data_IF_970336306529
#
_entry.id   IF_970336306529
#
_cell.length_a   1.000
_cell.length_b   1.000
_cell.length_c   1.000
_cell.angle_alpha   90.00
_cell.angle_beta   90.00
_cell.angle_gamma   90.00
#
_symmetry.space_group_name_H-M   'P 1'
#
loop_
_entity.id
_entity.type
_entity.pdbx_description
1 polymer ?
#
# COMPACT_ATOMS: atom_id res chain seq x y z
N UNK A 1 -29.40 25.40 -6.17
CA UNK A 1 -28.75 24.72 -6.29
C UNK A 1 -28.34 23.79 -5.24
N UNK A 2 -28.11 22.45 -5.05
CA UNK A 2 -27.76 21.52 -3.71
C UNK A 2 -26.49 22.12 -3.44
N UNK A 3 -26.27 22.59 -2.30
CA UNK A 3 -24.62 22.87 -1.46
C UNK A 3 -24.52 21.69 -1.36
N UNK A 4 -22.84 21.56 -1.71
CA UNK A 4 -22.17 20.37 -1.25
C UNK A 4 -21.91 20.30 0.45
N UNK A 5 -22.12 18.90 0.59
CA UNK A 5 -21.86 19.04 2.03
C UNK A 5 -20.80 17.36 2.28
N UNK A 6 -20.40 18.30 3.27
CA UNK A 6 -18.97 16.76 3.79
C UNK A 6 -19.72 15.74 3.96
N UNK A 7 -18.93 14.38 3.42
CA UNK A 7 -19.51 13.43 3.28
C UNK A 7 -19.75 12.71 2.19
N UNK A 8 -20.41 13.83 0.54
CA UNK A 8 -20.93 14.00 -0.41
C UNK A 8 -19.97 13.22 -1.36
N UNK A 9 -20.27 11.92 -2.55
CA UNK A 9 -19.23 11.73 -3.14
C UNK A 9 -19.67 12.71 -4.83
N UNK A 10 -18.76 13.25 -4.83
CA UNK A 10 -18.45 13.99 -6.26
C UNK A 10 -17.43 14.07 -6.85
N UNK A 11 -17.77 14.10 -8.32
CA UNK A 11 -16.49 13.87 -9.45
C UNK A 11 -15.94 15.49 -9.65
N UNK A 12 -14.97 16.07 -10.42
CA UNK A 12 -14.80 17.48 -10.55
C UNK A 12 -14.58 17.35 -12.09
N UNK A 13 -15.46 18.44 -12.59
CA UNK A 13 -15.84 19.00 -14.28
C UNK A 13 -14.54 19.40 -15.23
N UNK A 14 -13.93 19.93 -14.35
CA UNK A 14 -12.60 20.47 -14.86
C UNK A 14 -11.61 18.89 -15.13
N UNK A 15 -12.35 18.00 -14.55
CA UNK A 15 -11.32 16.51 -15.14
C UNK A 15 -12.25 15.32 -15.63
N UNK A 16 -13.39 15.72 -15.95
CA UNK A 16 -14.71 15.34 -16.32
C UNK A 16 -15.21 14.20 -15.53
N UNK A 17 -14.88 14.19 -14.06
CA UNK A 17 -15.16 13.43 -13.16
C UNK A 17 -14.38 11.90 -13.38
N UNK A 18 -13.41 11.95 -13.73
CA UNK A 18 -12.54 10.63 -14.25
C UNK A 18 -12.11 9.70 -12.54
N UNK A 19 -12.14 10.56 -11.32
CA UNK A 19 -11.89 10.23 -10.39
C UNK A 19 -13.06 10.44 -9.20
N UNK A 20 -13.91 9.73 -8.65
CA UNK A 20 -14.64 9.98 -7.19
C UNK A 20 -14.05 10.74 -6.53
N UNK A 21 -14.26 11.31 -5.51
CA UNK A 21 -13.71 12.11 -4.58
C UNK A 21 -14.62 11.99 -3.55
N UNK A 22 -14.70 11.76 -1.94
CA UNK A 22 -15.24 12.10 -0.54
C UNK A 22 -14.86 13.59 -0.34
N UNK A 23 -15.82 14.50 -0.18
CA UNK A 23 -15.97 15.95 0.37
C UNK A 23 -15.39 15.72 2.08
N UNK A 24 -14.48 16.11 2.39
CA UNK A 24 -13.61 16.09 3.94
C UNK A 24 -14.35 17.25 4.53
N UNK A 25 -14.11 18.26 3.68
CA UNK A 25 -14.31 19.70 4.63
C UNK A 25 -14.86 20.52 3.54
N UNK A 26 -15.47 21.75 4.08
CA UNK A 26 -15.57 23.05 2.50
C UNK A 26 -15.26 24.21 3.35
N UNK A 27 -14.48 24.79 2.65
CA UNK A 27 -13.61 25.40 3.38
C UNK A 27 -14.09 27.21 2.42
N UNK A 28 -15.29 27.40 2.32
CA UNK A 28 -16.13 28.73 1.88
C UNK A 28 -16.13 28.10 0.61
N UNK A 29 -15.60 28.59 -0.29
CA UNK A 29 -15.88 28.46 -2.05
C UNK A 29 -14.72 27.29 -2.28
N UNK A 30 -14.08 27.23 -1.43
CA UNK A 30 -12.74 25.94 -2.03
C UNK A 30 -13.59 23.81 -1.17
N UNK A 31 -13.38 23.35 -1.32
CA UNK A 31 -13.48 21.91 -0.70
C UNK A 31 -12.08 21.06 -0.86
N UNK A 32 -12.22 20.34 0.04
CA UNK A 32 -11.11 19.90 0.67
C UNK A 32 -11.10 18.21 0.30
N UNK A 33 -10.83 17.38 -0.56
CA UNK A 33 -11.29 16.25 -1.17
C UNK A 33 -10.28 14.99 -1.00
N UNK A 34 -10.91 13.43 -0.41
CA UNK A 34 -9.95 12.00 -0.58
C UNK A 34 -10.21 11.60 -1.99
N UNK A 35 -9.17 11.13 -2.62
CA UNK A 35 -10.01 10.20 -4.04
C UNK A 35 -10.74 8.60 -2.90
N UNK A 36 -11.89 8.00 -3.60
CA UNK A 36 -12.28 7.07 -2.94
C UNK A 36 -12.35 5.39 -3.78
N UNK A 37 -10.79 5.74 -4.25
CA UNK A 37 -10.47 4.36 -5.11
C UNK A 37 -9.03 4.56 -5.28
N UNK A 38 -8.21 5.92 -5.04
CA UNK A 38 -7.23 6.51 -5.26
C UNK A 38 -6.22 7.42 -3.49
N UNK A 39 -5.20 6.98 -3.26
CA UNK A 39 -5.06 7.83 -2.19
C UNK A 39 -4.35 9.14 -2.62
N UNK A 40 -5.25 10.00 -3.38
CA UNK A 40 -5.06 11.35 -3.55
C UNK A 40 -6.07 12.48 -2.70
N UNK A 41 -5.28 13.39 -2.60
CA UNK A 41 -5.98 14.79 -1.96
C UNK A 41 -5.79 15.17 -2.75
N UNK A 42 -7.09 16.29 -2.98
CA UNK A 42 -7.08 17.35 -3.83
C UNK A 42 -7.83 18.65 -3.03
N UNK A 43 -7.28 19.76 -3.48
CA UNK A 43 -8.74 20.91 -3.54
C UNK A 43 -8.75 21.63 -4.21
N UNK A 44 -10.52 21.89 -4.34
CA UNK A 44 -11.04 22.16 -5.42
C UNK A 44 -12.30 23.37 -5.16
N UNK A 45 -12.54 23.91 -6.28
CA UNK A 45 -13.63 24.75 -5.83
C UNK A 45 -14.55 24.09 -6.15
N UNK A 46 -15.80 24.68 -5.26
CA UNK A 46 -17.33 24.13 -5.13
C UNK A 46 -18.01 24.04 -6.30
N UNK A 47 -17.83 24.93 -7.18
CA UNK A 47 -18.65 24.70 -8.29
C UNK A 47 -17.54 23.99 -9.59
N UNK A 48 -16.94 23.57 -9.31
CA UNK A 48 -16.27 22.53 -9.71
C UNK A 48 -16.79 21.36 -9.81
N UNK A 49 -17.54 21.28 -8.05
CA UNK A 49 -18.44 19.65 -7.63
C UNK A 49 -19.31 19.19 -8.56
N UNK A 50 -19.34 17.90 -8.60
CA UNK A 50 -20.67 17.57 -9.30
C UNK A 50 -20.96 16.52 -8.45
N UNK A 51 -22.05 15.88 -8.09
CA UNK A 51 -22.76 15.08 -7.33
C UNK A 51 -22.84 13.70 -7.92
N UNK A 52 -22.29 12.87 -7.76
CA UNK A 52 -22.34 12.36 -8.37
C UNK A 52 -23.15 10.81 -8.32
N UNK A 53 -24.08 10.25 -8.96
CA UNK A 53 -25.32 9.75 -9.09
C UNK A 53 -25.16 8.23 -8.62
N UNK A 54 -26.20 7.52 -7.44
CA UNK A 54 -26.17 6.41 -7.33
C UNK A 54 -25.59 5.60 -8.35
N UNK A 55 -25.86 5.78 -9.63
CA UNK A 55 -25.96 4.58 -10.88
C UNK A 55 -24.40 4.41 -11.19
N UNK A 56 -23.67 6.04 -11.65
CA UNK A 56 -22.67 6.21 -11.38
C UNK A 56 -21.21 6.10 -10.56
N UNK A 57 -21.60 5.69 -9.21
CA UNK A 57 -21.10 5.31 -8.28
C UNK A 57 -20.67 3.67 -8.19
N UNK A 58 -21.86 3.14 -8.70
CA UNK A 58 -21.89 1.65 -8.82
C UNK A 58 -21.23 1.31 -9.98
N UNK A 59 -21.02 1.92 -10.81
CA UNK A 59 -20.00 1.75 -12.62
C UNK A 59 -18.87 1.75 -11.77
N UNK A 60 -18.33 2.65 -11.41
CA UNK A 60 -17.28 2.44 -10.83
C UNK A 60 -16.43 1.68 -10.16
N UNK A 61 -17.80 1.54 -8.98
CA UNK A 61 -17.03 0.64 -8.10
C UNK A 61 -16.96 -0.92 -8.88
N UNK A 62 -17.97 -1.18 -9.72
CA UNK A 62 -17.77 -2.56 -10.55
C UNK A 62 -16.38 -2.30 -10.85
N UNK A 63 -16.00 -1.56 -11.89
CA UNK A 63 -15.00 -1.57 -12.84
C UNK A 63 -13.83 -1.62 -11.50
N UNK A 64 -13.84 -1.09 -10.53
CA UNK A 64 -12.26 -1.65 -9.55
C UNK A 64 -12.68 -2.32 -9.35
N UNK A 65 -13.83 -3.03 -8.30
CA UNK A 65 -13.95 -4.49 -8.33
C UNK A 65 -13.61 -5.53 -9.13
N UNK A 66 -13.59 -5.39 -10.46
CA UNK A 66 -13.02 -6.83 -11.45
C UNK A 66 -11.31 -6.15 -11.48
N UNK A 67 -11.46 -5.00 -11.61
CA UNK A 67 -9.44 -5.07 -11.43
C UNK A 67 -8.69 -5.36 -9.85
N UNK A 68 -9.47 -5.38 -9.32
CA UNK A 68 -9.32 -6.27 -7.92
C UNK A 68 -9.24 -7.58 -7.76
N UNK A 69 -10.07 -8.43 -8.30
CA UNK A 69 -10.69 -9.77 -8.46
C UNK A 69 -9.12 -9.96 -9.52
N UNK A 70 -9.38 -9.63 -10.83
CA UNK A 70 -8.33 -10.06 -11.80
C UNK A 70 -6.61 -10.25 -10.83
N UNK A 71 -6.07 -8.90 -10.23
CA UNK A 71 -4.87 -8.48 -9.30
C UNK A 71 -4.81 -9.47 -8.36
N UNK A 72 -5.65 -10.44 -8.00
CA UNK A 72 -6.07 -11.47 -6.78
C UNK A 72 -5.49 -12.95 -7.69
N UNK A 73 -6.19 -12.76 -8.91
CA UNK A 73 -6.29 -14.02 -9.86
C UNK A 73 -4.75 -14.29 -10.23
N UNK A 74 -3.84 -13.23 -9.89
CA UNK A 74 -2.43 -13.15 -10.71
C UNK A 74 -1.74 -13.34 -9.97
N UNK A 75 -2.02 -12.98 -8.54
CA UNK A 75 -1.14 -13.18 -7.06
C UNK A 75 -1.47 -14.73 -6.71
N UNK A 76 -2.69 -15.45 -6.99
CA UNK A 76 -2.55 -16.80 -6.93
C UNK A 76 -2.26 -17.58 -7.58
N UNK A 77 -2.08 -17.24 -8.88
CA UNK A 77 -1.13 -17.88 -9.98
C UNK A 77 0.52 -17.94 -9.39
N UNK A 78 1.16 -16.93 -9.44
CA UNK A 78 2.15 -16.66 -8.62
C UNK A 78 2.88 -17.30 -7.02
N UNK A 79 1.57 -16.91 -6.76
CA UNK A 79 1.72 -17.81 -5.25
C UNK A 79 1.72 -20.19 -5.28
N UNK A 80 1.22 -20.00 -6.50
CA UNK A 80 1.28 -21.15 -6.92
C UNK A 80 2.22 -21.78 -7.15
N UNK A 81 3.18 -21.07 -8.30
CA UNK A 81 4.55 -21.68 -8.79
C UNK A 81 5.11 -21.55 -8.22
N UNK A 82 5.59 -20.45 -6.94
CA UNK A 82 6.56 -20.09 -6.40
C UNK A 82 7.10 -21.22 -5.37
N UNK A 83 5.36 -21.33 -4.98
CA UNK A 83 5.15 -22.58 -3.79
C UNK A 83 5.99 -24.34 -4.67
N UNK A 84 5.85 -24.61 -5.73
CA UNK A 84 5.58 -25.76 -6.50
C UNK A 84 7.44 -25.37 -7.01
N UNK A 85 8.01 -24.55 -6.81
CA UNK A 85 9.17 -24.24 -7.53
C UNK A 85 9.96 -24.53 -6.20
N UNK A 86 9.69 -24.15 -5.01
CA UNK A 86 10.23 -24.43 -3.81
C UNK A 86 9.91 -25.59 -2.73
N UNK A 87 9.03 -26.08 -3.46
CA UNK A 87 8.76 -27.92 -2.99
C UNK A 87 9.83 -28.61 -3.10
N UNK A 88 9.92 -28.47 -5.22
CA UNK A 88 10.97 -29.12 -5.46
C UNK A 88 12.59 -29.19 -4.61
N UNK A 89 12.92 -27.83 -4.22
CA UNK A 89 13.83 -27.46 -3.74
C UNK A 89 14.24 -28.65 -2.48
N UNK A 90 13.21 -27.84 -1.26
CA UNK A 90 13.23 -28.54 -0.29
C UNK A 90 13.24 -30.71 -0.29
N UNK A 91 12.56 -31.06 -0.88
CA UNK A 91 12.42 -32.32 -1.31
C UNK A 91 13.83 -32.40 -1.91
N UNK A 92 14.53 -31.61 -2.07
CA UNK A 92 15.86 -32.38 -2.95
C UNK A 92 15.84 -33.53 -3.85
N UNK A 93 14.16 -33.29 -4.36
CA UNK A 93 13.84 -34.30 -5.47
C UNK A 93 13.44 -35.35 -5.41
N UNK A 94 13.01 -35.75 -3.89
CA UNK A 94 12.62 -36.76 -3.28
C UNK A 94 10.90 -36.70 -3.39
N UNK A 95 10.49 -37.90 -3.63
CA UNK A 95 8.99 -37.73 -4.02
C UNK A 95 8.10 -37.96 -2.49
N UNK A 96 8.47 -37.85 -1.40
CA UNK A 96 7.96 -37.54 -0.30
C UNK A 96 7.22 -36.11 0.39
N UNK A 97 6.21 -36.26 0.00
CA UNK A 97 5.43 -34.93 0.35
C UNK A 97 6.02 -34.37 1.68
N UNK A 98 6.98 -34.38 2.48
CA UNK A 98 7.06 -33.83 3.94
C UNK A 98 6.34 -32.85 3.84
N UNK A 99 5.10 -32.72 4.76
CA UNK A 99 4.03 -31.53 5.23
C UNK A 99 5.59 -30.25 6.16
N UNK A 100 5.62 -29.60 5.22
CA UNK A 100 5.93 -28.35 6.06
C UNK A 100 4.86 -27.07 6.52
N UNK A 101 5.04 -26.23 7.10
CA UNK A 101 4.42 -25.40 7.76
C UNK A 101 4.89 -23.82 6.79
N UNK A 102 4.38 -23.15 6.69
CA UNK A 102 4.73 -21.51 6.19
C UNK A 102 4.91 -20.49 7.25
N UNK A 103 6.06 -19.36 7.52
CA UNK A 103 5.75 -18.39 8.21
C UNK A 103 5.91 -17.40 7.02
N UNK A 104 5.10 -16.28 6.58
CA UNK A 104 4.70 -15.53 6.42
C UNK A 104 5.62 -14.11 6.52
N UNK A 105 5.98 -13.21 6.20
CA UNK A 105 6.58 -12.28 6.79
C UNK A 105 5.28 -11.54 7.63
N UNK A 106 5.20 -10.44 8.69
CA UNK A 106 4.27 -9.97 9.34
C UNK A 106 4.29 -9.03 9.17
N UNK A 107 3.11 -7.76 8.79
CA UNK A 107 3.14 -6.32 8.08
C UNK A 107 2.69 -5.87 9.49
N UNK A 108 3.11 -4.50 9.66
CA UNK A 108 2.52 -3.73 10.08
C UNK A 108 2.29 -2.77 9.56
N UNK A 109 0.63 -2.13 9.39
CA UNK A 109 0.38 -1.28 8.14
C UNK A 109 -0.14 -0.06 8.52
N UNK A 110 0.45 1.25 8.72
CA UNK A 110 -0.30 2.52 9.24
C UNK A 110 -0.30 3.21 7.97
N UNK A 111 -1.74 4.04 8.03
CA UNK A 111 -2.53 4.38 6.52
C UNK A 111 -3.31 5.69 7.46
N UNK A 112 -3.23 6.54 6.98
CA UNK A 112 -3.93 8.06 6.90
C UNK A 112 -5.54 7.91 6.59
N UNK A 113 -5.58 7.05 6.26
CA UNK A 113 -7.07 6.33 5.49
C UNK A 113 -7.66 4.86 6.15
N UNK A 114 -8.56 4.95 7.25
CA UNK A 114 -9.44 3.92 7.87
C UNK A 114 -9.92 3.27 6.96
N UNK A 115 -10.70 3.82 5.92
CA UNK A 115 -11.25 3.09 4.60
C UNK A 115 -10.22 2.48 4.01
N UNK A 116 -9.11 2.63 2.98
CA UNK A 116 -8.18 2.40 2.88
C UNK A 116 -7.49 1.38 3.64
N UNK A 117 -7.13 1.55 4.48
CA UNK A 117 -6.57 0.43 5.17
C UNK A 117 -7.33 -0.73 5.42
N UNK A 118 -8.72 -0.90 5.77
CA UNK A 118 -9.89 -2.08 5.92
C UNK A 118 -9.88 -2.41 4.60
N UNK A 119 -9.48 -2.11 3.40
CA UNK A 119 -9.54 -2.39 2.15
C UNK A 119 -8.31 -3.39 1.98
N UNK A 120 -7.45 -2.87 2.07
CA UNK A 120 -5.87 -3.39 1.97
C UNK A 120 -5.22 -4.67 3.38
N UNK A 121 -6.09 -4.50 4.22
CA UNK A 121 -6.22 -5.70 5.08
C UNK A 121 -7.27 -6.58 4.58
N UNK A 122 -8.22 -6.64 3.88
CA UNK A 122 -8.93 -7.95 3.41
C UNK A 122 -8.32 -8.57 2.65
N UNK A 123 -7.21 -7.55 2.01
CA UNK A 123 -6.64 -8.40 0.62
C UNK A 123 -5.51 -9.54 1.27
N UNK A 124 -5.04 -8.88 2.39
CA UNK A 124 -3.64 -9.05 2.79
C UNK A 124 -4.17 -10.74 3.83
N UNK A 125 -5.22 -10.37 4.07
CA UNK A 125 -6.23 -12.08 4.82
C UNK A 125 -6.94 -12.87 3.84
N UNK A 126 -7.35 -12.55 2.86
CA UNK A 126 -7.16 -12.97 1.89
C UNK A 126 -6.41 -13.80 1.22
N UNK A 127 -5.42 -13.35 1.04
CA UNK A 127 -3.60 -13.91 0.63
C UNK A 127 -2.86 -14.71 1.52
N UNK A 128 -3.92 -14.84 3.15
CA UNK A 128 -3.19 -15.77 4.31
C UNK A 128 -1.70 -14.87 4.74
N UNK A 129 -1.62 -13.63 4.56
CA UNK A 129 -0.51 -12.97 4.99
C UNK A 129 -0.98 -12.27 6.38
N UNK A 130 -0.25 -12.09 7.58
CA UNK A 130 -0.62 -11.48 8.49
C UNK A 130 -0.53 -10.19 8.95
N UNK A 131 -1.16 -9.28 9.02
CA UNK A 131 -1.14 -7.51 8.89
C UNK A 131 -1.85 -7.13 10.43
N UNK A 132 -0.88 -6.30 11.54
CA UNK A 132 -1.85 -5.64 11.85
C UNK A 132 -1.87 -3.82 11.27
N UNK A 133 -3.10 -3.46 10.91
CA UNK A 133 -3.35 -2.27 10.86
C UNK A 133 -3.83 -1.47 11.79
N UNK A 134 -3.12 -0.05 11.60
CA UNK A 134 -2.99 0.63 12.43
C UNK A 134 -3.57 2.12 11.63
N UNK A 135 -5.02 2.82 11.94
CA UNK A 135 -5.08 4.29 11.35
C UNK A 135 -4.71 5.37 12.02
N UNK A 136 -3.59 6.07 11.17
CA UNK A 136 -3.20 7.12 12.19
C UNK A 136 -2.77 8.49 11.05
N UNK A 137 -3.27 9.58 11.28
CA UNK A 137 -3.18 11.11 10.99
C UNK A 137 -1.65 10.48 10.31
N UNK A 138 -1.33 10.92 9.08
CA UNK A 138 -0.43 11.37 8.33
C UNK A 138 1.08 12.27 9.42
N UNK A 139 0.61 13.28 9.99
CA UNK A 139 1.28 14.23 10.63
C UNK A 139 1.56 13.35 12.20
N UNK A 140 1.16 12.64 12.82
CA UNK A 140 1.49 11.78 13.88
C UNK A 140 2.10 10.56 13.69
N UNK A 141 2.31 9.70 12.56
CA UNK A 141 2.92 8.75 11.72
C UNK A 141 4.48 9.02 12.27
N UNK A 142 5.20 9.40 12.23
CA UNK A 142 6.61 9.65 12.66
C UNK A 142 6.56 9.77 14.40
N UNK A 143 5.37 10.17 15.09
CA UNK A 143 5.45 10.07 16.41
C UNK A 143 5.17 8.69 17.51
N UNK A 144 4.27 7.98 16.33
CA UNK A 144 4.41 6.35 16.79
C UNK A 144 4.70 5.52 16.30
N UNK A 145 5.30 5.41 14.77
CA UNK A 145 6.20 4.79 14.68
C UNK A 145 7.05 3.47 15.33
N UNK A 146 8.17 4.65 15.88
CA UNK A 146 8.64 3.67 16.73
C UNK A 146 7.92 2.89 18.00
N UNK A 147 7.11 3.22 18.77
CA UNK A 147 6.06 2.50 19.59
C UNK A 147 5.56 0.78 19.56
N UNK A 148 5.22 1.50 18.11
CA UNK A 148 4.63 0.30 17.23
C UNK A 148 5.75 -0.74 16.83
N UNK A 149 6.24 -0.14 16.19
CA UNK A 149 7.33 -1.70 15.68
C UNK A 149 7.72 -2.04 17.02
N UNK A 150 8.00 -1.34 17.97
CA UNK A 150 8.54 -2.35 19.62
C UNK A 150 7.44 -3.59 19.67
N UNK A 151 6.03 -3.24 19.57
CA UNK A 151 5.12 -3.68 20.19
C UNK A 151 4.95 -4.82 19.05
N UNK A 152 4.85 -4.23 18.06
CA UNK A 152 4.00 -5.88 17.12
C UNK A 152 5.24 -6.46 16.18
N UNK A 153 6.97 -5.78 16.33
CA UNK A 153 7.91 -6.76 15.57
C UNK A 153 7.60 -6.78 14.51
N UNK A 154 6.98 -6.54 13.53
CA UNK A 154 7.13 -6.67 12.03
C UNK A 154 8.38 -7.07 11.02
N UNK A 155 7.94 -7.50 10.27
CA UNK A 155 9.02 -7.93 8.96
C UNK A 155 9.13 -6.98 7.86
N UNK A 156 7.70 -6.50 7.78
CA UNK A 156 7.41 -5.38 6.54
C UNK A 156 6.40 -3.99 7.63
N UNK A 157 6.93 -2.98 7.21
CA UNK A 157 5.79 -1.91 7.45
C UNK A 157 6.29 -1.04 6.30
N UNK A 158 4.84 -1.10 6.76
CA UNK A 158 3.83 0.04 5.31
C UNK A 158 3.28 1.63 6.16
N UNK A 159 4.04 2.57 5.41
CA UNK A 159 3.44 3.64 5.99
C UNK A 159 2.89 4.78 4.70
N UNK A 160 1.38 4.48 4.34
CA UNK A 160 0.75 4.96 3.33
C UNK A 160 -0.35 6.02 3.97
N UNK A 161 -1.12 6.65 3.04
CA UNK A 161 -2.04 7.81 3.21
C UNK A 161 -2.30 8.76 2.22
N UNK A 162 -2.61 9.93 2.70
CA UNK A 162 -2.81 10.66 1.50
C UNK A 162 -1.63 11.68 0.94
N UNK A 163 -1.18 12.29 -0.06
CA UNK A 163 -0.31 13.17 -0.61
C UNK A 163 -0.35 13.66 -1.75
N UNK A 164 -0.43 14.91 -2.02
CA UNK A 164 -0.36 15.61 -3.59
C UNK A 164 1.19 16.41 -3.76
N UNK A 165 1.22 16.49 -5.09
CA UNK A 165 2.20 17.48 -5.09
C UNK A 165 1.17 18.62 -5.77
N UNK A 166 2.11 19.67 -5.45
CA UNK A 166 1.27 21.08 -5.73
C UNK A 166 2.49 21.73 -6.32
N UNK A 167 2.28 22.09 -7.65
CA UNK A 167 3.31 22.71 -8.99
C UNK A 167 4.01 24.35 -8.26
N UNK A 168 2.78 24.56 -7.62
CA UNK A 168 2.76 26.74 -6.93
C UNK A 168 3.61 26.77 -6.33
N UNK A 169 3.73 25.44 -4.71
CA UNK A 169 4.29 25.74 -4.32
C UNK A 169 5.82 25.36 -4.11
N UNK A 170 6.52 24.82 -5.69
CA UNK A 170 7.95 24.60 -5.45
C UNK A 170 8.22 23.09 -7.06
N UNK A 171 9.06 22.75 -7.44
CA UNK A 171 9.42 21.88 -7.89
C UNK A 171 9.25 20.81 -7.54
N UNK A 172 9.46 19.97 -8.32
CA UNK A 172 9.76 18.41 -8.34
C UNK A 172 10.69 17.88 -6.80
N UNK A 173 11.57 18.63 -7.08
CA UNK A 173 12.82 18.63 -6.01
C UNK A 173 12.73 19.43 -4.59
N UNK A 174 11.59 19.63 -4.44
CA UNK A 174 11.64 21.05 -3.13
C UNK A 174 10.07 20.22 -2.40
N UNK A 175 10.54 19.51 -1.03
CA UNK A 175 9.75 19.07 -0.33
C UNK A 175 8.60 20.04 -0.04
N UNK A 176 8.63 20.95 0.26
CA UNK A 176 7.38 21.96 0.64
C UNK A 176 6.57 21.90 -0.53
N UNK A 177 6.87 21.38 -2.19
CA UNK A 177 5.88 21.20 -2.86
C UNK A 177 4.79 20.10 -2.79
N UNK A 178 4.88 19.66 -1.62
CA UNK A 178 4.41 18.16 -1.12
C UNK A 178 3.68 18.69 0.38
N UNK A 179 2.44 18.05 0.03
CA UNK A 179 1.44 18.01 1.49
C UNK A 179 1.59 17.19 2.49
N UNK A 180 1.87 15.77 2.07
CA UNK A 180 2.31 14.78 3.25
C UNK A 180 3.41 14.18 3.44
N UNK A 181 4.37 14.64 2.13
CA UNK A 181 5.86 13.65 1.44
C UNK A 181 6.74 13.87 3.15
N UNK A 182 6.66 14.81 3.69
CA UNK A 182 7.92 15.10 4.82
C UNK A 182 7.38 14.02 6.16
N UNK A 183 6.38 13.81 6.84
CA UNK A 183 5.52 12.69 7.65
C UNK A 183 5.99 11.59 6.97
N UNK A 184 5.74 11.24 5.95
CA UNK A 184 6.11 10.22 5.11
C UNK A 184 7.85 9.73 5.44
N UNK A 185 8.73 10.77 5.05
CA UNK A 185 10.56 10.78 5.50
C UNK A 185 10.77 10.94 7.17
N UNK A 186 9.81 11.60 7.89
CA UNK A 186 10.20 11.62 8.76
C UNK A 186 9.65 10.19 9.70
N UNK A 187 8.56 9.31 9.28
CA UNK A 187 8.55 8.32 9.91
C UNK A 187 9.26 6.96 9.52
N UNK A 188 10.00 6.88 8.04
CA UNK A 188 10.57 5.89 7.67
C UNK A 188 12.26 6.38 8.58
N UNK A 189 12.01 7.28 8.65
CA UNK A 189 13.39 8.11 10.03
C UNK A 189 13.55 7.33 10.89
N UNK A 190 12.38 7.46 11.60
CA UNK A 190 12.04 6.95 13.10
C UNK A 190 11.93 5.51 13.05
N UNK A 191 11.63 4.71 11.86
CA UNK A 191 11.51 3.35 11.71
C UNK A 191 12.73 2.69 11.76
N UNK A 192 14.00 2.89 10.92
CA UNK A 192 15.60 3.39 10.91
C UNK A 192 16.24 3.43 12.13
N UNK A 193 15.70 4.37 13.30
CA UNK A 193 16.53 4.21 14.61
C UNK A 193 16.06 3.26 15.07
N UNK A 194 14.76 2.35 15.17
CA UNK A 194 15.05 1.50 15.64
C UNK A 194 14.80 -0.14 14.99
N UNK A 195 15.08 -0.18 13.55
CA UNK A 195 15.80 -1.27 12.92
C UNK A 195 16.21 -0.21 11.87
N UNK A 196 17.84 -0.50 11.93
CA UNK A 196 18.70 0.36 10.93
C UNK A 196 18.52 -0.57 9.55
N UNK A 197 18.40 -1.68 9.70
CA UNK A 197 18.88 -2.93 8.34
C UNK A 197 17.76 -3.15 7.77
N UNK A 198 18.03 -2.69 6.16
CA UNK A 198 16.96 -3.07 5.13
C UNK A 198 16.49 -4.24 4.84
N UNK A 199 17.51 -5.16 5.33
CA UNK A 199 17.11 -6.66 5.49
C UNK A 199 16.36 -7.40 6.66
N UNK A 200 16.30 -6.68 7.59
CA UNK A 200 15.27 -6.55 8.83
C UNK A 200 14.00 -6.01 8.93
N UNK A 201 14.01 -5.29 8.42
CA UNK A 201 12.51 -4.53 8.05
C UNK A 201 12.48 -3.94 6.81
N UNK A 202 12.23 -4.62 5.67
CA UNK A 202 11.75 -4.13 4.68
C UNK A 202 10.59 -2.87 4.91
N UNK A 203 10.69 -1.66 4.22
CA UNK A 203 9.64 -0.25 4.31
C UNK A 203 9.33 0.24 3.31
N UNK A 204 7.53 -0.10 3.26
CA UNK A 204 6.85 0.76 1.75
C UNK A 204 6.74 2.15 2.32
N UNK A 205 6.75 2.71 1.38
CA UNK A 205 6.35 4.07 2.17
C UNK A 205 5.74 5.14 1.12
N UNK A 206 4.77 5.76 0.98
CA UNK A 206 4.12 7.01 0.68
C UNK A 206 2.85 6.86 -0.36
N UNK A 207 2.11 7.83 -1.08
CA UNK A 207 1.05 8.05 -1.23
C UNK A 207 0.87 8.16 -3.11
N UNK A 208 -0.32 8.60 -3.51
CA UNK A 208 -0.36 9.27 -4.55
C UNK A 208 0.25 10.81 -5.19
N UNK A 209 1.27 10.66 -5.70
CA UNK A 209 2.08 11.85 -5.90
C UNK A 209 3.43 12.38 -4.87
N UNK A 210 3.51 11.10 -3.99
CA UNK A 210 4.42 11.70 -3.31
C UNK A 210 5.94 11.97 -3.83
N UNK A 211 6.82 12.03 -3.18
CA UNK A 211 8.11 12.53 -3.12
C UNK A 211 8.89 11.59 -3.10
N UNK A 212 8.82 10.70 -4.23
CA UNK A 212 9.31 9.17 -4.22
C UNK A 212 11.08 9.61 -4.05
N UNK A 213 11.94 10.48 -4.26
CA UNK A 213 13.38 10.05 -4.09
C UNK A 213 13.42 10.14 -3.06
N UNK A 214 13.54 11.19 -1.73
CA UNK A 214 13.10 12.00 -0.42
C UNK A 214 12.53 10.71 0.43
N UNK A 215 11.71 9.66 -0.07
CA UNK A 215 11.48 8.49 1.07
C UNK A 215 12.24 7.18 0.82
N UNK A 216 12.51 7.56 0.05
CA UNK A 216 13.78 5.74 -0.33
C UNK A 216 15.19 6.69 0.06
N UNK A 217 15.46 7.59 -0.10
CA UNK A 217 16.87 8.31 0.69
C UNK A 217 16.61 8.37 2.32
N UNK A 218 15.62 8.48 3.16
CA UNK A 218 15.30 8.42 3.84
C UNK A 218 15.41 6.72 4.73
N UNK A 219 15.39 5.73 4.02
CA UNK A 219 15.76 4.31 3.90
C UNK A 219 14.27 3.28 3.69
N UNK A 220 13.62 3.94 3.25
CA UNK A 220 12.68 2.93 2.35
C UNK A 220 13.28 2.04 1.70
N UNK A 221 12.84 0.65 1.76
CA UNK A 221 12.91 -0.08 0.28
C UNK A 221 11.96 0.12 -1.00
N UNK A 222 10.71 0.36 -0.40
CA UNK A 222 9.63 0.81 -1.80
C UNK A 222 9.58 2.24 -1.22
N UNK A 223 8.87 3.15 -2.39
CA UNK A 223 8.15 4.16 -2.27
C UNK A 223 7.10 4.39 -3.56
N UNK A 224 6.09 5.13 -3.00
CA UNK A 224 5.05 5.43 -4.60
C UNK A 224 5.81 6.53 -5.29
N UNK A 225 4.95 6.31 -6.29
CA UNK A 225 4.63 7.58 -7.48
C UNK A 225 5.81 7.54 -8.04
N UNK A 226 7.30 7.40 -7.96
CA UNK A 226 8.27 8.40 -9.05
C UNK A 226 8.14 9.36 -9.83
N UNK A 227 6.84 9.70 -10.88
CA UNK A 227 6.66 10.08 -11.80
C UNK A 227 5.41 11.16 -11.67
N UNK A 228 5.22 11.33 -10.10
CA UNK A 228 4.22 12.25 -9.49
C UNK A 228 2.59 11.80 -9.99
N UNK A 229 2.30 10.47 -9.96
CA UNK A 229 0.90 9.82 -10.69
C UNK A 229 -0.08 9.55 -9.36
N UNK A 230 -1.14 9.34 -9.73
CA UNK A 230 -2.03 8.73 -9.05
C UNK A 230 -2.11 6.70 -9.11
N UNK A 231 -1.84 6.59 -7.92
CA UNK A 231 -1.66 5.03 -7.64
C UNK A 231 -2.71 4.35 -7.77
N UNK A 232 -3.20 3.13 -8.03
CA UNK A 232 -4.09 2.24 -7.11
C UNK A 232 -4.06 2.09 -6.02
N UNK A 233 -5.21 1.71 -4.69
CA UNK A 233 -4.76 1.48 -3.92
C UNK A 233 -4.46 -0.34 -3.49
N UNK A 234 -4.45 -1.26 -4.27
CA UNK A 234 -3.96 -2.12 -3.88
C UNK A 234 -2.70 -2.55 -4.14
N UNK A 235 -1.73 -1.55 -5.64
CA UNK A 235 -0.39 -1.62 -5.54
C UNK A 235 0.65 -1.86 -4.57
N UNK A 236 0.68 -0.95 -3.30
CA UNK A 236 1.10 -1.59 -2.49
C UNK A 236 0.44 -2.54 -1.56
N UNK A 237 -0.36 -3.13 -1.90
CA UNK A 237 -0.94 -4.36 -0.97
C UNK A 237 -0.10 -5.58 -1.97
N UNK A 238 0.14 -5.27 -3.25
CA UNK A 238 0.76 -6.33 -4.28
C UNK A 238 2.52 -6.52 -3.67
N UNK A 239 3.32 -5.35 -3.88
CA UNK A 239 4.19 -4.98 -3.75
C UNK A 239 4.78 -5.99 -1.83
N UNK A 240 4.27 -6.03 -0.95
CA UNK A 240 4.51 -6.08 0.40
C UNK A 240 3.94 -7.32 0.88
N UNK A 241 2.41 -8.55 -0.28
CA UNK A 241 2.30 -9.63 -0.33
C UNK A 241 3.20 -9.92 -0.56
N UNK A 242 4.20 -9.84 -1.89
CA UNK A 242 5.13 -10.80 -2.60
C UNK A 242 6.07 -10.53 -1.78
N UNK A 243 6.48 -9.50 -1.12
CA UNK A 243 7.62 -9.65 -0.29
C UNK A 243 7.81 -10.88 0.71
N UNK A 244 6.39 -10.30 1.52
CA UNK A 244 6.32 -11.44 2.57
C UNK A 244 5.92 -12.89 2.19
N UNK A 245 5.32 -13.28 0.93
CA UNK A 245 5.16 -14.56 0.91
C UNK A 245 6.85 -15.17 -0.14
N UNK A 246 7.86 -14.39 -0.54
CA UNK A 246 8.88 -14.74 -0.86
C UNK A 246 9.82 -15.52 0.10
N UNK A 247 10.47 -16.45 -0.32
CA UNK A 247 11.45 -17.01 0.67
C UNK A 247 12.34 -16.08 1.18
N UNK A 248 13.13 -16.67 2.48
CA UNK A 248 13.83 -15.05 3.00
C UNK A 248 15.23 -15.25 1.86
N UNK A 249 15.81 -16.14 1.70
CA UNK A 249 16.86 -16.71 0.90
C UNK A 249 16.88 -15.83 -0.64
N UNK A 250 15.71 -15.95 -1.09
CA UNK A 250 15.25 -15.17 -2.95
C UNK A 250 15.34 -13.83 -2.78
N UNK A 251 15.83 -13.17 -3.90
CA UNK A 251 15.60 -11.95 -4.17
C UNK A 251 13.94 -11.45 -4.43
N UNK A 252 13.41 -10.54 -4.23
CA UNK A 252 11.94 -9.96 -5.06
C UNK A 252 12.17 -8.89 -6.29
N UNK A 253 12.72 -9.89 -7.35
CA UNK A 253 12.54 -9.15 -8.62
C UNK A 253 11.57 -7.94 -8.85
N UNK A 254 12.18 -6.57 -9.07
CA UNK A 254 11.88 -5.47 -8.79
C UNK A 254 10.86 -5.25 -10.31
N UNK A 255 11.11 -5.60 -11.32
CA UNK A 255 10.59 -5.64 -12.48
C UNK A 255 9.43 -6.67 -12.22
N UNK A 256 9.32 -7.55 -11.84
CA UNK A 256 8.52 -8.52 -11.75
C UNK A 256 7.01 -8.39 -11.14
N UNK A 257 7.82 -8.12 -9.70
CA UNK A 257 6.86 -7.19 -8.84
C UNK A 257 5.66 -5.78 -9.75
N UNK A 258 6.60 -4.88 -10.04
CA UNK A 258 6.14 -3.69 -10.74
C UNK A 258 5.14 -4.08 -12.16
N UNK A 259 5.69 -5.62 -13.27
CA UNK A 259 4.51 -5.97 -14.36
C UNK A 259 2.85 -6.00 -14.16
N UNK A 260 3.02 -6.44 -12.48
CA UNK A 260 1.83 -7.03 -12.03
C UNK A 260 0.82 -6.02 -10.97
N UNK A 261 1.75 -4.78 -11.24
CA UNK A 261 0.76 -3.42 -10.28
C UNK A 261 0.58 -2.98 -11.31
N UNK A 262 -0.85 -2.25 -10.86
CA UNK A 262 -1.76 -1.68 -11.97
C UNK A 262 -1.24 -0.15 -12.39
N UNK A 263 -0.67 0.31 -11.73
CA UNK A 263 0.39 1.07 -11.90
C UNK A 263 2.03 1.28 -12.82
N UNK A 264 1.98 0.13 -12.77
CA UNK A 264 3.61 0.08 -13.55
C UNK A 264 4.41 0.86 -12.56
N UNK A 265 5.93 0.71 -13.36
CA UNK A 265 7.42 1.34 -12.69
C UNK A 265 6.84 3.06 -12.59
N UNK A 266 6.12 3.17 -13.53
CA UNK A 266 5.65 5.04 -12.94
C UNK A 266 4.90 5.28 -11.57
N UNK A 267 4.50 4.28 -11.61
CA UNK A 267 3.68 4.48 -9.84
C UNK A 267 4.13 3.81 -8.91
N UNK A 268 5.37 2.88 -8.91
CA UNK A 268 6.14 2.45 -7.90
C UNK A 268 7.36 2.45 -8.20
N UNK A 269 8.36 2.24 -7.36
CA UNK A 269 9.81 1.94 -7.24
C UNK A 269 10.45 1.02 -5.91
N UNK A 270 11.52 0.79 -6.01
CA UNK A 270 12.23 0.51 -5.09
C UNK A 270 13.82 -0.09 -5.55
N UNK A 271 14.53 -0.64 -4.24
CA UNK A 271 15.60 -1.02 -4.37
C UNK A 271 15.21 -2.86 -4.29
N UNK A 272 16.47 -3.23 -4.32
CA UNK A 272 16.64 -5.16 -4.09
C UNK A 272 16.35 -5.01 -2.83
N UNK A 273 15.40 -6.62 -2.48
CA UNK A 273 15.42 -6.57 -1.32
C UNK A 273 14.81 -8.05 -1.29
N UNK A 274 15.24 -8.41 -0.08
CA UNK A 274 14.54 -10.56 -0.08
C UNK A 274 13.55 -10.57 0.53
N UNK A 275 12.99 -11.39 0.31
CA UNK A 275 11.87 -12.24 0.63
C UNK A 275 11.84 -12.19 2.09
N UNK A 276 10.57 -12.66 2.98
CA UNK A 276 10.51 -12.90 4.53
C UNK A 276 9.40 -13.80 4.54
N UNK A 277 9.22 -14.73 3.84
CA UNK A 277 8.81 -16.41 4.19
C UNK A 277 9.86 -17.42 4.47
N UNK A 278 9.52 -18.03 5.75
CA UNK A 278 9.99 -19.13 6.50
C UNK A 278 9.28 -20.37 6.39
N UNK A 279 10.07 -21.57 6.16
CA UNK A 279 9.33 -22.85 6.47
C UNK A 279 9.91 -23.27 7.79
N UNK A 280 9.44 -24.29 7.89
CA UNK A 280 9.31 -25.37 9.49
C UNK A 280 8.87 -26.70 9.45
N UNK A 281 9.55 -27.84 9.98
CA UNK A 281 9.29 -28.46 10.36
C UNK A 281 9.34 -28.95 12.00
N UNK A 282 8.24 -29.81 12.62
CA UNK A 282 7.66 -30.64 11.61
C UNK A 282 6.04 -29.73 11.73
N UNK A 283 5.15 -30.37 10.58
CA UNK A 283 3.65 -30.21 10.86
C UNK A 283 2.63 -30.57 12.02
N UNK A 284 2.62 -29.91 13.19
CA UNK A 284 1.52 -30.85 14.16
C UNK A 284 0.55 -31.41 13.81
N UNK A 285 0.10 -32.66 13.95
CA UNK A 285 -1.40 -32.71 13.84
C UNK A 285 -2.10 -32.18 14.74
N UNK A 286 -2.81 -30.64 14.84
CA UNK A 286 -3.48 -30.29 15.71
C UNK A 286 -4.98 -31.37 15.77
N UNK A 287 -4.60 -32.43 17.09
CA UNK A 287 -6.21 -33.26 17.14
C UNK A 287 -6.72 -32.26 18.34
N UNK A 288 -7.61 -31.28 18.08
CA UNK A 288 -8.03 -30.21 19.13
C UNK A 288 -9.08 -31.19 19.42
N UNK A 289 -8.98 -32.52 20.59
CA UNK A 289 -10.46 -32.87 21.37
C UNK A 289 -11.05 -31.52 22.03
N UNK A 290 -12.52 -31.61 21.59
CA UNK A 290 -13.38 -31.01 22.30
C UNK A 290 -13.54 -30.75 23.74
#
# INVERSE_FOLDING_TARGET
MQGIKVGQIVGRASYNCDVLFRVIAVNGATAELFGEEMRLVADAPVTDLVVMEEAQRKEHTKVFQEKEESCYQLFRQDRKLIREQSEYEITSGYTEKHAFFELPGRILHIDGDPLYLKKCTAVYDRLGVPVYGVSIPEKEMPLQVASLLEMVRPDILVITGHDAYMKNKGGKDELKAYRNSKYFIDAVKEARKVVPYMDNLVIFAGACQSYFQAILRAGANFASSPERINIHALDPVYVVAKVSLTPFMDRVGLWDLLKHTLTGERGMGGIETTGKLRRGIPVEQEEYEE
#
